data_IF_310632812671
#
_entry.id   IF_310632812671
#
_cell.length_a   1.000
_cell.length_b   1.000
_cell.length_c   1.000
_cell.angle_alpha   90.00
_cell.angle_beta   90.00
_cell.angle_gamma   90.00
#
_symmetry.space_group_name_H-M   'P 1'
#
loop_
_entity.id
_entity.type
_entity.pdbx_description
1 polymer ?
#
# COMPACT_ATOMS: atom_id res chain seq x y z
N UNK A 1 -6.32 2.97 -74.94
CA UNK A 1 -6.16 1.96 -76.19
C UNK A 1 -5.41 0.94 -75.66
N UNK A 2 -5.10 -0.11 -75.51
CA UNK A 2 -6.08 -1.49 -74.92
C UNK A 2 -5.62 -2.53 -74.14
N UNK A 3 -6.57 -3.77 -73.82
CA UNK A 3 -6.57 -5.34 -73.76
C UNK A 3 -5.04 -5.37 -72.80
N UNK A 4 -5.78 -6.69 -71.91
CA UNK A 4 -6.56 -7.54 -71.39
C UNK A 4 -5.39 -8.59 -71.92
N UNK A 5 -5.95 -9.81 -70.81
CA UNK A 5 -4.93 -10.79 -70.84
C UNK A 5 -5.71 -11.90 -70.15
N UNK A 6 -6.73 -12.45 -69.85
CA UNK A 6 -7.46 -13.11 -69.52
C UNK A 6 -6.51 -14.71 -69.05
N UNK A 7 -6.44 -15.64 -67.69
CA UNK A 7 -6.47 -16.71 -67.42
C UNK A 7 -7.34 -17.45 -67.05
N UNK A 8 -8.70 -17.83 -67.53
CA UNK A 8 -9.46 -18.90 -67.64
C UNK A 8 -9.94 -20.08 -65.95
N UNK A 9 -10.50 -19.51 -66.11
CA UNK A 9 -11.98 -20.48 -65.46
C UNK A 9 -11.21 -21.96 -65.62
N UNK A 10 -12.40 -22.74 -64.18
CA UNK A 10 -12.41 -24.17 -64.31
C UNK A 10 -13.06 -24.51 -62.75
N UNK A 11 -14.60 -24.27 -62.56
CA UNK A 11 -15.03 -24.72 -61.70
C UNK A 11 -15.46 -26.00 -61.10
N UNK A 12 -14.25 -26.95 -60.57
CA UNK A 12 -14.66 -28.34 -60.48
C UNK A 12 -16.09 -28.51 -59.49
N UNK A 13 -16.84 -28.59 -60.08
CA UNK A 13 -17.93 -29.37 -59.93
C UNK A 13 -18.24 -30.31 -58.08
N UNK A 14 -19.21 -29.35 -57.83
CA UNK A 14 -19.40 -30.21 -56.50
C UNK A 14 -19.80 -31.66 -56.56
N UNK A 15 -19.20 -32.33 -56.31
CA UNK A 15 -19.85 -34.03 -56.07
C UNK A 15 -20.87 -33.96 -55.15
N UNK A 16 -22.02 -34.01 -54.57
CA UNK A 16 -22.95 -34.43 -53.59
C UNK A 16 -23.27 -35.66 -53.00
N UNK A 17 -22.10 -36.59 -53.34
CA UNK A 17 -22.32 -38.01 -53.09
C UNK A 17 -21.19 -38.60 -52.27
N UNK A 18 -20.71 -38.23 -51.25
CA UNK A 18 -20.45 -38.89 -49.94
C UNK A 18 -20.39 -38.33 -48.74
N UNK A 19 -21.87 -38.17 -48.44
CA UNK A 19 -22.23 -38.08 -46.72
C UNK A 19 -21.63 -39.24 -45.82
N UNK A 20 -20.24 -39.70 -45.87
CA UNK A 20 -20.16 -41.02 -44.72
C UNK A 20 -19.90 -40.40 -43.70
N UNK A 21 -21.06 -40.92 -42.72
CA UNK A 21 -20.75 -40.48 -41.14
C UNK A 21 -19.69 -41.22 -40.92
N UNK A 22 -19.16 -39.91 -40.03
CA UNK A 22 -17.97 -40.14 -39.11
C UNK A 22 -18.77 -40.09 -37.67
N UNK A 23 -18.77 -41.11 -37.01
CA UNK A 23 -18.96 -41.48 -35.37
C UNK A 23 -17.92 -40.93 -35.13
N UNK A 24 -18.24 -40.24 -34.37
CA UNK A 24 -17.67 -38.87 -33.04
C UNK A 24 -16.43 -39.60 -32.54
N UNK A 25 -15.09 -39.17 -32.35
CA UNK A 25 -14.10 -39.33 -31.24
C UNK A 25 -13.43 -38.11 -31.03
N UNK A 26 -13.78 -37.66 -30.42
CA UNK A 26 -13.26 -36.03 -29.39
C UNK A 26 -11.59 -36.32 -28.94
N UNK A 27 -10.91 -36.04 -29.97
CA UNK A 27 -9.10 -35.88 -29.98
C UNK A 27 -9.65 -34.21 -29.79
N UNK A 28 -9.52 -33.73 -28.12
CA UNK A 28 -9.02 -32.68 -27.70
C UNK A 28 -7.69 -32.56 -27.78
N UNK A 29 -7.43 -31.48 -29.01
CA UNK A 29 -6.37 -30.95 -28.82
C UNK A 29 -5.62 -30.44 -27.63
N UNK A 30 -5.03 -31.88 -26.77
CA UNK A 30 -4.31 -31.32 -25.68
C UNK A 30 -3.26 -30.05 -25.76
N UNK A 31 -3.96 -29.19 -25.09
CA UNK A 31 -2.76 -27.96 -25.02
C UNK A 31 -1.47 -28.20 -23.83
N UNK A 32 -0.52 -28.27 -24.43
CA UNK A 32 0.76 -28.77 -23.71
C UNK A 32 0.50 -27.66 -22.16
N UNK A 33 0.19 -28.51 -21.72
CA UNK A 33 -0.08 -28.21 -19.70
C UNK A 33 1.40 -27.97 -19.59
N UNK A 34 1.82 -26.61 -20.17
CA UNK A 34 3.29 -26.13 -19.15
C UNK A 34 3.23 -26.49 -17.59
N UNK A 35 3.40 -27.14 -17.28
CA UNK A 35 3.01 -27.61 -15.63
C UNK A 35 4.53 -26.92 -15.45
N UNK A 36 4.37 -25.65 -14.39
CA UNK A 36 5.58 -24.95 -14.67
C UNK A 36 6.17 -26.02 -13.10
N UNK A 37 7.61 -25.99 -13.24
CA UNK A 37 8.26 -27.03 -12.71
C UNK A 37 7.82 -26.52 -11.47
N UNK A 38 7.66 -27.83 -10.17
CA UNK A 38 7.75 -27.26 -9.44
C UNK A 38 8.36 -27.10 -7.53
N UNK A 39 9.23 -25.54 -7.91
CA UNK A 39 10.20 -25.17 -7.61
C UNK A 39 9.56 -24.75 -6.42
N UNK A 40 7.88 -24.23 -6.35
CA UNK A 40 7.16 -23.76 -5.09
C UNK A 40 7.31 -24.38 -3.84
N UNK A 41 6.95 -26.00 -4.34
CA UNK A 41 6.76 -27.37 -3.28
C UNK A 41 7.81 -27.51 -2.45
N UNK A 42 9.31 -27.20 -3.43
CA UNK A 42 10.48 -27.42 -2.46
C UNK A 42 10.26 -26.58 -0.73
N UNK A 43 10.22 -25.30 -1.32
CA UNK A 43 10.27 -24.30 0.10
C UNK A 43 8.94 -24.42 0.66
N UNK A 44 7.59 -25.44 0.63
CA UNK A 44 6.18 -25.35 1.43
C UNK A 44 6.55 -26.55 2.33
N UNK A 45 7.86 -27.37 2.16
CA UNK A 45 7.70 -29.03 3.48
C UNK A 45 8.90 -28.44 4.20
N UNK A 46 9.37 -26.69 4.12
CA UNK A 46 10.28 -26.59 5.36
C UNK A 46 9.12 -26.46 6.99
N UNK A 47 9.82 -27.03 8.08
CA UNK A 47 8.75 -26.73 8.80
C UNK A 47 8.67 -25.20 9.40
N UNK A 48 9.25 -24.32 8.70
CA UNK A 48 9.80 -22.79 9.12
C UNK A 48 9.05 -21.95 8.06
N UNK A 49 8.43 -21.22 7.76
CA UNK A 49 8.29 -20.14 6.51
C UNK A 49 10.05 -19.32 6.78
N UNK A 50 10.24 -19.24 5.63
CA UNK A 50 11.16 -18.01 5.00
C UNK A 50 11.28 -16.60 5.77
N UNK A 51 10.11 -16.05 5.20
CA UNK A 51 9.95 -14.80 6.65
C UNK A 51 10.35 -14.72 7.73
N UNK A 52 9.30 -15.91 8.16
CA UNK A 52 9.89 -16.00 9.82
C UNK A 52 11.25 -16.21 10.44
N UNK A 53 12.19 -16.91 9.14
CA UNK A 53 13.63 -17.50 9.42
C UNK A 53 13.95 -15.69 9.15
N UNK A 54 13.60 -14.66 8.06
CA UNK A 54 14.65 -13.57 7.95
C UNK A 54 14.17 -12.53 9.13
N UNK A 55 13.02 -12.38 9.76
CA UNK A 55 12.41 -11.66 10.56
C UNK A 55 13.23 -12.09 11.97
N UNK A 56 13.31 -13.16 12.37
CA UNK A 56 14.07 -13.53 13.39
C UNK A 56 15.63 -13.35 13.39
N UNK A 57 16.16 -13.70 12.27
CA UNK A 57 17.48 -13.01 11.73
C UNK A 57 17.47 -11.76 11.76
N UNK A 58 16.86 -10.98 11.58
CA UNK A 58 17.09 -9.53 11.97
C UNK A 58 16.86 -8.78 13.27
N UNK A 59 15.98 -9.78 13.71
CA UNK A 59 15.61 -9.35 15.07
C UNK A 59 16.75 -9.23 16.10
N UNK A 60 17.49 -10.93 16.09
CA UNK A 60 18.36 -11.24 16.89
C UNK A 60 19.97 -10.71 16.15
N UNK A 61 20.18 -10.81 15.51
CA UNK A 61 20.94 -9.93 14.78
C UNK A 61 21.14 -8.05 15.44
N UNK A 62 20.00 -7.48 15.22
CA UNK A 62 19.88 -6.25 15.71
C UNK A 62 20.16 -6.22 17.25
N UNK A 63 19.35 -7.12 17.69
CA UNK A 63 19.43 -7.21 19.55
C UNK A 63 20.72 -7.45 20.08
N UNK A 64 21.87 -8.34 19.38
CA UNK A 64 23.07 -9.22 19.42
C UNK A 64 24.32 -7.30 19.34
N UNK A 65 23.83 -6.90 18.05
CA UNK A 65 24.88 -6.03 17.68
C UNK A 65 24.03 -4.42 19.11
N UNK A 66 23.07 -4.40 19.18
CA UNK A 66 22.46 -3.32 20.45
C UNK A 66 23.17 -3.68 21.75
N UNK A 67 23.26 -5.14 22.10
CA UNK A 67 23.90 -5.64 23.04
C UNK A 67 25.16 -5.48 23.30
N UNK A 68 26.15 -5.92 22.46
CA UNK A 68 27.03 -5.36 22.43
C UNK A 68 27.71 -3.80 22.28
N UNK A 69 26.87 -3.12 21.65
CA UNK A 69 27.00 -1.84 21.36
C UNK A 69 26.89 -0.79 22.88
N UNK A 70 26.01 -1.27 23.35
CA UNK A 70 25.15 -0.26 24.47
C UNK A 70 23.91 0.78 24.31
N UNK A 71 23.12 0.80 25.12
CA UNK A 71 21.61 1.29 24.76
C UNK A 71 22.34 2.78 24.97
N UNK A 72 23.36 3.13 25.80
CA UNK A 72 23.43 4.66 25.85
C UNK A 72 24.11 5.05 24.08
N UNK A 73 24.83 4.04 23.54
CA UNK A 73 25.56 4.15 22.52
C UNK A 73 24.74 4.61 21.44
N UNK A 74 23.35 3.45 21.41
CA UNK A 74 22.48 4.22 20.50
C UNK A 74 21.81 5.16 20.59
N UNK A 75 21.39 5.30 21.83
CA UNK A 75 20.44 6.43 21.98
C UNK A 75 21.03 7.65 21.22
N UNK A 76 22.35 8.00 21.93
CA UNK A 76 23.24 8.81 21.48
C UNK A 76 23.32 9.40 20.15
N UNK A 77 23.64 8.11 19.45
CA UNK A 77 23.90 7.80 17.73
C UNK A 77 22.81 8.32 17.15
N UNK A 78 21.81 8.05 17.58
CA UNK A 78 20.14 8.56 17.01
C UNK A 78 20.32 10.00 17.33
N UNK A 79 20.81 10.57 18.15
CA UNK A 79 20.83 12.10 18.90
C UNK A 79 21.50 12.90 17.70
N UNK A 80 22.96 12.09 17.71
CA UNK A 80 24.12 12.39 16.73
C UNK A 80 23.40 12.48 15.02
N UNK A 81 22.63 11.69 14.70
CA UNK A 81 21.91 11.74 13.27
C UNK A 81 20.55 12.44 13.02
N UNK A 82 19.95 12.98 14.16
CA UNK A 82 18.87 14.26 14.26
C UNK A 82 19.87 15.26 14.44
N UNK A 83 20.93 15.56 15.57
CA UNK A 83 21.19 16.64 15.42
C UNK A 83 22.11 17.09 13.97
N UNK A 84 23.11 16.17 13.58
CA UNK A 84 23.61 16.53 11.84
C UNK A 84 22.53 16.85 10.98
N UNK A 85 21.41 16.19 11.06
CA UNK A 85 19.72 16.91 9.99
C UNK A 85 19.85 18.00 10.62
N UNK A 86 19.11 18.44 11.63
CA UNK A 86 19.11 19.49 11.68
C UNK A 86 19.91 20.78 11.74
N UNK A 87 21.02 20.66 12.42
CA UNK A 87 22.13 21.18 11.79
C UNK A 87 22.52 21.68 10.52
N UNK A 88 22.25 20.38 9.63
CA UNK A 88 22.15 20.62 8.45
C UNK A 88 21.04 21.89 7.56
N UNK A 89 19.79 21.56 8.54
CA UNK A 89 19.10 22.03 8.04
C UNK A 89 19.16 23.97 8.32
N UNK A 90 19.69 24.07 9.45
CA UNK A 90 19.35 25.51 10.21
C UNK A 90 20.92 25.84 9.36
N UNK A 91 21.71 25.22 9.11
CA UNK A 91 23.49 25.76 8.34
C UNK A 91 23.24 25.88 7.05
N UNK A 92 22.22 25.29 6.29
CA UNK A 92 22.20 25.55 4.45
C UNK A 92 22.05 27.02 4.21
N UNK A 93 21.19 27.84 4.79
CA UNK A 93 21.15 28.82 3.90
C UNK A 93 22.35 30.02 4.14
N UNK A 94 23.24 30.06 5.20
CA UNK A 94 24.23 30.59 5.58
C UNK A 94 25.27 30.11 4.79
N UNK A 95 25.61 28.56 4.50
CA UNK A 95 26.82 27.69 3.96
C UNK A 95 26.51 27.96 2.27
N UNK A 96 25.09 27.96 2.04
CA UNK A 96 24.93 27.78 0.58
C UNK A 96 25.53 29.00 -0.63
N UNK A 97 25.71 30.13 0.12
CA UNK A 97 26.44 31.18 -1.48
C UNK A 97 27.70 30.58 -1.26
N UNK A 98 28.59 30.38 -0.26
CA UNK A 98 30.01 29.50 -0.49
C UNK A 98 30.41 28.63 -1.70
N UNK A 99 29.35 27.64 -1.73
CA UNK A 99 29.46 26.53 -2.48
C UNK A 99 28.97 26.76 -3.82
N UNK A 100 27.53 28.07 -4.07
CA UNK A 100 27.36 28.17 -4.95
C UNK A 100 28.59 29.03 -6.17
N UNK A 101 29.36 29.81 -5.35
CA UNK A 101 30.55 30.12 -6.18
C UNK A 101 31.29 29.46 -7.06
N UNK A 102 31.22 28.15 -6.65
CA UNK A 102 32.17 26.73 -7.37
C UNK A 102 31.12 25.73 -8.08
N UNK A 103 30.06 25.55 -7.96
CA UNK A 103 28.95 24.94 -8.71
C UNK A 103 27.83 25.55 -9.35
N UNK A 104 27.76 25.79 -10.72
CA UNK A 104 26.57 26.22 -11.24
C UNK A 104 25.46 25.72 -10.67
N UNK A 105 24.62 24.89 -10.50
CA UNK A 105 23.97 23.83 -10.30
C UNK A 105 23.20 24.02 -9.18
N UNK A 106 22.20 24.87 -9.09
CA UNK A 106 21.42 25.03 -8.14
C UNK A 106 21.14 23.73 -6.93
N UNK A 107 20.84 23.14 -7.26
CA UNK A 107 19.83 21.42 -6.55
C UNK A 107 20.89 20.99 -6.19
N UNK A 108 22.38 20.95 -6.88
CA UNK A 108 23.31 20.31 -6.51
C UNK A 108 24.36 21.05 -5.78
N UNK A 109 24.64 22.11 -5.89
CA UNK A 109 24.94 23.21 -4.71
C UNK A 109 24.12 22.90 -3.40
N UNK A 110 23.24 22.86 -3.52
CA UNK A 110 22.09 23.16 -2.16
C UNK A 110 21.93 21.71 -1.63
N UNK A 111 22.79 20.23 -2.40
CA UNK A 111 22.52 19.13 -1.81
C UNK A 111 24.11 18.87 -1.29
N UNK A 112 25.03 18.99 -2.08
CA UNK A 112 26.87 19.60 -1.43
C UNK A 112 26.97 20.03 -0.35
N UNK A 113 25.62 21.01 -0.42
CA UNK A 113 26.16 22.12 0.73
C UNK A 113 25.82 21.29 2.14
N UNK A 114 24.62 20.66 2.12
CA UNK A 114 23.64 19.67 2.96
C UNK A 114 24.49 18.88 3.89
N UNK A 115 25.29 18.08 2.86
CA UNK A 115 25.96 17.16 3.21
C UNK A 115 26.57 17.06 3.59
N UNK A 116 27.24 17.65 2.95
CA UNK A 116 28.99 18.31 3.79
C UNK A 116 28.66 18.93 5.19
N UNK A 117 27.84 19.43 5.49
CA UNK A 117 27.84 20.04 6.98
C UNK A 117 27.28 19.29 7.56
N UNK A 118 26.40 18.01 7.27
CA UNK A 118 25.71 17.00 7.55
C UNK A 118 26.84 15.92 8.40
N UNK A 119 28.04 15.31 6.80
CA UNK A 119 28.89 14.83 7.52
C UNK A 119 29.82 15.58 8.23
N UNK A 120 30.02 17.11 8.17
CA UNK A 120 30.82 17.44 9.36
C UNK A 120 30.46 17.03 10.43
N UNK A 121 29.16 18.24 10.72
CA UNK A 121 28.65 17.53 11.95
C UNK A 121 28.26 16.11 13.01
N UNK A 122 27.80 15.43 11.53
CA UNK A 122 27.69 13.98 12.27
C UNK A 122 29.23 13.69 12.79
N UNK A 123 30.37 14.02 12.42
CA UNK A 123 31.80 13.12 12.66
C UNK A 123 32.11 14.06 14.17
N UNK A 124 31.93 15.50 13.88
CA UNK A 124 31.79 15.80 15.56
C UNK A 124 31.38 15.60 16.71
N UNK A 125 29.53 15.03 16.09
CA UNK A 125 28.70 14.59 17.42
C UNK A 125 29.50 12.93 17.50
N UNK A 126 29.19 11.99 16.42
CA UNK A 126 29.87 10.99 16.84
C UNK A 126 31.33 10.95 17.57
N UNK A 127 31.66 11.98 17.42
CA UNK A 127 33.14 11.95 18.43
C UNK A 127 33.24 12.55 20.00
N UNK A 128 32.16 13.52 20.17
CA UNK A 128 31.28 13.70 21.32
C UNK A 128 30.55 12.43 22.19
N UNK A 129 29.60 11.89 21.12
CA UNK A 129 29.00 10.62 21.70
C UNK A 129 29.54 9.76 22.37
N UNK A 130 31.25 8.78 21.51
CA UNK A 130 31.89 8.18 21.74
C UNK A 130 32.48 8.51 23.03
N UNK A 131 32.80 9.41 23.18
CA UNK A 131 33.49 10.03 24.55
C UNK A 131 32.76 10.52 25.81
N UNK A 132 31.71 10.48 25.41
CA UNK A 132 30.42 10.62 26.99
C UNK A 132 29.87 9.26 27.45
N UNK A 133 30.01 8.07 26.28
CA UNK A 133 29.32 6.95 26.22
C UNK A 133 30.62 6.03 26.70
N UNK A 134 31.75 6.22 26.45
CA UNK A 134 32.48 5.46 27.05
C UNK A 134 32.74 5.42 29.13
N UNK A 135 32.51 6.66 28.83
CA UNK A 135 32.46 7.41 30.56
C UNK A 135 31.07 6.37 31.19
N UNK A 136 30.35 6.29 30.61
CA UNK A 136 28.90 5.67 31.14
C UNK A 136 29.09 4.11 31.31
N UNK A 137 29.93 3.61 30.13
CA UNK A 137 30.36 2.08 30.85
C UNK A 137 31.58 1.91 31.15
N UNK A 138 32.18 2.93 31.69
CA UNK A 138 33.21 2.39 32.49
C UNK A 138 32.64 2.05 34.13
N UNK A 139 31.38 2.50 34.34
CA UNK A 139 30.70 2.84 35.44
C UNK A 139 29.79 1.43 35.82
N UNK A 140 29.61 1.27 37.18
CA UNK A 140 28.68 -0.25 37.85
C UNK A 140 27.27 -0.36 36.80
N UNK A 141 27.14 1.01 36.40
CA UNK A 141 25.84 0.89 34.92
C UNK A 141 26.28 -0.35 33.53
N UNK A 142 27.42 -0.40 33.42
CA UNK A 142 27.51 -1.22 32.03
C UNK A 142 26.76 -2.67 31.92
N UNK A 143 26.34 -3.20 33.14
CA UNK A 143 24.89 -4.44 33.04
C UNK A 143 24.04 -4.02 32.30
N UNK A 144 23.29 -3.10 33.06
CA UNK A 144 21.89 -2.51 32.85
C UNK A 144 21.97 -2.08 31.55
N UNK A 145 23.10 -0.46 31.03
CA UNK A 145 23.47 -0.53 30.05
C UNK A 145 22.91 -1.44 28.65
N UNK A 146 23.44 -2.87 28.97
CA UNK A 146 23.57 -4.13 27.72
C UNK A 146 22.28 -4.26 27.80
N UNK A 147 21.59 -4.56 28.60
CA UNK A 147 19.89 -5.19 29.02
C UNK A 147 19.22 -4.32 27.96
N UNK A 148 19.43 -2.79 28.73
CA UNK A 148 18.88 -1.88 27.93
C UNK A 148 18.91 -1.57 26.23
N UNK A 149 20.17 -2.03 25.88
CA UNK A 149 20.63 -2.31 24.67
C UNK A 149 19.97 -3.26 23.59
N UNK A 150 19.97 -4.42 24.50
CA UNK A 150 19.12 -5.78 23.90
C UNK A 150 18.10 -5.26 23.80
N UNK A 151 16.90 -4.62 24.85
CA UNK A 151 15.30 -4.33 24.32
C UNK A 151 15.60 -3.60 23.10
N UNK A 152 16.00 -2.53 23.34
CA UNK A 152 16.28 -1.50 22.37
C UNK A 152 16.28 -1.76 20.89
N UNK A 153 17.48 -2.69 21.13
CA UNK A 153 17.78 -3.54 19.70
C UNK A 153 16.59 -4.17 18.79
N UNK A 154 16.05 -4.84 19.52
CA UNK A 154 14.96 -5.92 19.63
C UNK A 154 13.98 -4.75 18.82
N UNK A 155 13.44 -3.34 19.64
CA UNK A 155 12.72 -2.60 19.28
C UNK A 155 12.82 -2.00 18.08
N UNK A 156 14.04 -1.77 17.71
CA UNK A 156 14.99 -1.34 16.78
C UNK A 156 14.83 -1.94 14.96
N UNK A 157 15.42 -3.24 15.70
CA UNK A 157 15.21 -4.32 14.27
C UNK A 157 13.55 -5.17 14.11
N UNK A 158 12.52 -4.76 15.06
CA UNK A 158 11.49 -4.80 14.65
C UNK A 158 11.06 -3.49 13.50
N UNK A 159 11.35 -2.52 13.75
CA UNK A 159 10.80 -1.21 13.25
C UNK A 159 11.78 -1.48 11.49
N UNK A 160 13.08 -1.91 11.89
CA UNK A 160 13.46 -2.30 10.79
C UNK A 160 12.67 -3.36 9.84
N UNK A 161 12.22 -4.35 10.12
CA UNK A 161 11.72 -5.25 9.77
C UNK A 161 10.61 -4.91 8.47
N UNK A 162 9.56 -3.85 9.99
CA UNK A 162 8.63 -3.19 9.40
C UNK A 162 8.78 -2.09 8.06
N UNK A 163 9.71 -1.37 8.27
CA UNK A 163 10.18 -0.45 7.28
C UNK A 163 10.63 -1.42 6.02
N UNK A 164 11.07 -2.64 5.86
CA UNK A 164 11.34 -3.31 4.96
C UNK A 164 9.98 -4.01 4.03
N UNK A 165 9.62 -4.02 5.07
CA UNK A 165 7.68 -4.67 4.54
C UNK A 165 7.09 -3.45 3.56
N UNK A 166 7.31 -2.50 4.58
CA UNK A 166 6.59 -1.29 3.34
C UNK A 166 7.34 -1.08 2.37
N UNK A 167 8.65 -0.94 2.40
CA UNK A 167 9.60 -0.76 1.22
C UNK A 167 9.27 -1.93 0.64
N UNK A 168 9.07 -2.92 0.59
CA UNK A 168 8.45 -4.05 -0.17
C UNK A 168 7.50 -3.88 -0.71
N UNK A 169 6.57 -3.52 -0.13
CA UNK A 169 5.11 -3.84 -1.10
C UNK A 169 4.81 -2.50 -1.91
N UNK A 170 6.25 -1.32 -1.38
CA UNK A 170 5.77 -0.36 -2.64
C UNK A 170 6.91 -0.94 -4.14
N UNK A 171 7.57 -1.40 -3.81
CA UNK A 171 8.34 -2.54 -5.07
C UNK A 171 7.66 -3.46 -5.66
N UNK A 172 6.95 -4.57 -4.65
CA UNK A 172 5.70 -5.45 -5.60
C UNK A 172 4.62 -5.43 -5.37
N UNK A 173 3.61 -5.01 -5.67
CA UNK A 173 2.26 -5.05 -5.68
C UNK A 173 1.18 -6.55 -4.65
N UNK A 174 0.64 -6.12 -3.53
CA UNK A 174 0.43 -7.47 -2.60
C UNK A 174 -0.10 -8.23 -3.23
N UNK A 175 -0.92 -8.02 -4.46
CA UNK A 175 -1.74 -9.15 -5.05
C UNK A 175 -0.88 -10.53 -5.67
N UNK A 176 0.41 -9.70 -6.37
CA UNK A 176 1.44 -10.55 -7.03
C UNK A 176 2.29 -11.18 -5.53
N UNK A 177 2.20 -10.93 -4.34
CA UNK A 177 2.97 -11.92 -3.41
C UNK A 177 2.74 -13.22 -3.06
N UNK A 178 3.87 -13.97 -3.39
CA UNK A 178 3.94 -15.30 -3.33
C UNK A 178 3.33 -15.66 -2.12
N UNK A 179 2.81 -17.02 -1.87
CA UNK A 179 2.17 -18.06 -0.53
C UNK A 179 3.24 -18.15 0.47
N UNK A 180 3.91 -18.19 0.06
CA UNK A 180 4.91 -18.55 1.37
C UNK A 180 5.62 -17.31 1.94
N UNK A 181 4.94 -16.01 1.47
CA UNK A 181 5.34 -14.22 2.32
C UNK A 181 4.03 -14.70 3.49
N UNK A 182 2.14 -14.96 2.36
CA UNK A 182 1.36 -14.79 3.20
C UNK A 182 0.92 -15.81 4.35
N UNK A 183 1.43 -16.71 4.05
CA UNK A 183 1.07 -17.82 5.01
C UNK A 183 2.43 -17.53 6.83
N UNK A 184 3.52 -16.56 6.48
CA UNK A 184 4.16 -16.27 7.44
C UNK A 184 3.55 -16.58 9.35
N UNK A 185 3.85 -16.77 9.73
CA UNK A 185 3.37 -16.33 11.45
C UNK A 185 3.43 -14.95 11.85
N UNK A 186 4.95 -14.22 11.66
CA UNK A 186 5.09 -12.82 11.89
C UNK A 186 4.19 -11.87 10.94
N UNK A 187 3.65 -12.74 9.45
CA UNK A 187 2.99 -11.31 9.13
C UNK A 187 1.75 -10.64 9.63
N UNK A 188 1.03 -10.94 10.19
CA UNK A 188 -0.37 -10.22 10.58
C UNK A 188 0.49 -9.32 11.92
N UNK A 189 1.42 -9.32 12.51
CA UNK A 189 1.67 -8.55 13.65
C UNK A 189 2.88 -7.58 12.63
N UNK A 190 3.28 -8.00 11.29
CA UNK A 190 4.06 -7.26 10.47
C UNK A 190 2.99 -5.96 10.30
N UNK A 191 1.76 -6.56 9.57
CA UNK A 191 0.92 -5.69 8.91
C UNK A 191 0.34 -4.47 9.61
N UNK A 192 -0.06 -5.27 11.05
CA UNK A 192 -1.03 -3.92 12.05
C UNK A 192 0.66 -3.04 12.25
N UNK A 193 1.65 -3.11 12.64
CA UNK A 193 3.15 -2.46 12.41
C UNK A 193 2.87 -1.44 11.51
N UNK A 194 2.93 -2.44 10.42
CA UNK A 194 2.55 -1.26 9.09
C UNK A 194 1.87 -0.42 8.84
N UNK A 195 0.52 -0.87 9.22
CA UNK A 195 -0.76 -0.34 8.89
C UNK A 195 -0.67 1.11 9.86
N UNK A 196 0.01 1.04 11.26
CA UNK A 196 0.04 1.90 12.31
C UNK A 196 0.89 2.97 11.96
N UNK A 197 2.03 2.58 11.68
CA UNK A 197 3.05 3.18 10.59
C UNK A 197 2.65 4.31 9.70
N UNK A 198 1.96 3.44 8.79
CA UNK A 198 1.44 4.06 7.56
C UNK A 198 0.51 5.20 7.98
N UNK A 199 -0.41 5.03 8.84
CA UNK A 199 -1.44 5.83 9.58
C UNK A 199 -0.79 7.53 9.59
N UNK A 200 0.83 7.11 9.94
CA UNK A 200 1.15 8.19 10.52
C UNK A 200 2.02 9.03 9.42
N UNK A 201 2.11 8.28 8.36
CA UNK A 201 2.44 9.19 6.88
C UNK A 201 1.75 10.02 6.13
N UNK A 202 2.10 11.01 5.54
CA UNK A 202 0.93 11.96 4.63
C UNK A 202 0.79 11.35 3.54
N UNK A 203 -0.66 11.69 3.23
CA UNK A 203 -1.21 10.78 2.15
C UNK A 203 -0.41 10.82 0.96
N UNK A 204 -0.11 11.96 0.59
CA UNK A 204 1.03 12.26 -0.63
C UNK A 204 2.14 10.89 -0.77
N UNK A 205 2.48 10.34 0.29
CA UNK A 205 3.47 9.17 0.61
C UNK A 205 2.95 8.02 0.37
N UNK A 206 2.04 7.96 0.19
CA UNK A 206 1.09 6.66 0.44
C UNK A 206 1.06 6.21 -1.55
N UNK A 207 1.48 4.39 -1.71
CA UNK A 207 0.86 4.39 -3.29
C UNK A 207 -0.39 4.28 -3.29
N UNK A 208 -0.67 4.34 -4.56
CA UNK A 208 -2.34 4.58 -4.76
C UNK A 208 -3.22 3.47 -3.96
N UNK A 209 -2.82 2.44 -4.10
CA UNK A 209 -2.98 0.99 -3.49
C UNK A 209 -3.27 0.71 -2.55
N UNK A 210 -2.70 1.37 -1.51
CA UNK A 210 -2.91 1.77 0.47
C UNK A 210 -4.17 2.37 0.29
N UNK A 211 -4.55 3.20 -0.49
CA UNK A 211 -5.85 4.15 -0.04
C UNK A 211 -6.54 3.18 -0.08
N UNK A 212 -6.77 2.70 1.35
CA UNK A 212 -8.26 1.69 1.37
C UNK A 212 -9.51 3.13 1.71
N UNK A 213 -10.94 2.66 1.26
CA UNK A 213 -11.99 3.72 1.30
C UNK A 213 -12.00 4.76 2.29
N UNK A 214 -11.15 4.93 3.57
CA UNK A 214 -11.42 5.43 4.59
C UNK A 214 -10.08 6.55 4.83
N UNK A 215 -9.42 6.96 4.14
CA UNK A 215 -8.62 8.05 3.94
C UNK A 215 -9.34 9.20 3.46
N UNK A 216 -10.36 9.85 3.44
CA UNK A 216 -10.88 10.96 3.38
C UNK A 216 -10.32 12.18 3.94
N UNK A 217 -9.90 12.88 3.63
CA UNK A 217 -9.34 14.02 4.28
C UNK A 217 -10.87 14.63 5.42
N UNK A 218 -10.46 14.80 6.58
CA UNK A 218 -10.79 15.36 7.50
C UNK A 218 -11.41 16.88 6.80
N UNK A 219 -12.11 17.23 6.35
CA UNK A 219 -12.77 18.69 5.99
C UNK A 219 -13.90 18.51 6.74
N UNK A 220 -13.79 19.75 7.60
CA UNK A 220 -14.79 20.51 8.86
C UNK A 220 -16.07 20.42 8.29
N UNK A 221 -16.41 19.57 9.34
CA UNK A 221 -18.02 19.23 9.59
C UNK A 221 -18.56 20.61 9.54
N UNK A 222 -19.39 21.79 8.94
CA UNK A 222 -20.42 22.32 9.73
C UNK A 222 -21.42 22.13 9.31
N UNK A 223 -22.68 20.82 9.60
CA UNK A 223 -24.00 21.23 9.12
C UNK A 223 -24.69 20.52 8.24
N UNK A 224 -25.05 19.09 8.75
CA UNK A 224 -26.81 19.18 8.25
C UNK A 224 -27.14 18.33 7.30
N UNK A 225 -27.77 16.94 7.78
CA UNK A 225 -29.02 16.54 6.72
C UNK A 225 -28.36 15.24 6.30
N UNK A 226 -29.25 13.96 6.73
CA UNK A 226 -29.69 12.91 6.10
C UNK A 226 -28.66 12.07 5.79
N UNK A 227 -28.97 10.74 5.76
CA UNK A 227 -27.68 9.62 5.88
C UNK A 227 -27.92 9.43 4.09
N UNK A 228 -26.30 8.59 3.50
CA UNK A 228 -26.48 7.46 2.89
C UNK A 228 -24.74 7.25 2.78
N UNK A 229 -24.76 6.02 3.45
CA UNK A 229 -23.66 5.46 3.60
C UNK A 229 -22.50 5.40 2.42
N UNK A 230 -21.55 5.84 2.55
CA UNK A 230 -20.65 5.76 1.04
C UNK A 230 -19.96 4.40 1.13
N UNK A 231 -20.73 3.47 0.33
CA UNK A 231 -19.58 2.34 -0.21
C UNK A 231 -19.55 2.12 -1.98
N UNK A 232 -18.53 2.35 -2.04
CA UNK A 232 -17.70 2.25 -3.64
C UNK A 232 -18.56 3.27 -4.43
N UNK A 233 -17.34 4.52 -5.06
CA UNK A 233 -17.52 5.33 -6.05
C UNK A 233 -17.96 4.56 -7.31
N UNK A 234 -17.27 3.28 -7.56
CA UNK A 234 -17.42 2.98 -9.00
C UNK A 234 -18.78 2.23 -9.07
N UNK A 235 -19.22 1.26 -7.89
CA UNK A 235 -20.55 1.13 -7.77
C UNK A 235 -21.77 1.92 -8.18
N UNK A 236 -21.53 2.69 -7.54
CA UNK A 236 -22.96 3.88 -7.79
C UNK A 236 -22.53 4.30 -9.31
N UNK A 237 -21.49 5.01 -9.38
CA UNK A 237 -21.41 5.24 -10.61
C UNK A 237 -21.93 4.53 -11.94
N UNK A 238 -21.78 2.99 -11.83
CA UNK A 238 -22.38 1.85 -13.08
C UNK A 238 -23.67 2.26 -12.05
N UNK A 239 -24.25 1.78 -11.36
CA UNK A 239 -26.16 2.32 -10.97
C UNK A 239 -26.50 3.16 -11.25
N UNK A 240 -25.94 4.68 -11.39
CA UNK A 240 -26.41 5.98 -11.85
C UNK A 240 -26.33 5.48 -13.43
N UNK A 241 -25.33 4.96 -13.97
CA UNK A 241 -25.53 4.91 -15.49
C UNK A 241 -26.20 3.81 -15.63
N UNK A 242 -26.57 2.80 -15.14
CA UNK A 242 -27.55 1.75 -15.49
C UNK A 242 -29.02 2.38 -15.46
N UNK A 243 -29.44 3.05 -14.20
CA UNK A 243 -30.14 4.14 -14.09
C UNK A 243 -30.99 5.04 -15.34
N UNK A 244 -29.63 5.75 -15.40
CA UNK A 244 -30.08 6.66 -17.11
C UNK A 244 -30.33 6.12 -18.15
N UNK A 245 -29.09 4.73 -18.68
CA UNK A 245 -29.63 3.81 -19.75
C UNK A 245 -31.09 2.75 -19.55
N UNK A 246 -31.96 2.82 -18.60
CA UNK A 246 -33.25 2.88 -18.57
C UNK A 246 -34.20 3.92 -18.73
N UNK A 247 -34.59 4.27 -19.61
CA UNK A 247 -36.01 5.19 -19.42
C UNK A 247 -37.24 4.38 -18.68
N UNK A 248 -37.62 4.62 -17.85
CA UNK A 248 -38.96 4.24 -17.04
C UNK A 248 -39.62 4.67 -18.21
N UNK A 249 -40.24 3.53 -18.74
CA UNK A 249 -41.88 3.15 -19.81
C UNK A 249 -42.28 3.55 -18.75
N UNK A 250 -43.24 4.74 -18.35
CA UNK A 250 -44.60 4.95 -18.06
C UNK A 250 -45.53 4.26 -18.97
N UNK A 251 -46.28 3.82 -18.23
CA UNK A 251 -47.88 3.15 -19.00
C UNK A 251 -48.45 2.27 -18.06
N UNK A 252 -49.49 3.00 -16.84
CA UNK A 252 -50.48 2.87 -17.00
C UNK A 252 -51.09 1.10 -16.74
N UNK A 253 -51.84 1.09 -16.01
CA UNK A 253 -53.19 1.00 -15.48
C UNK A 253 -54.15 0.39 -14.95
N UNK A 254 -55.01 0.72 -13.38
CA UNK A 254 -55.98 -0.40 -12.92
C UNK A 254 -56.37 -0.03 -11.86
N UNK A 255 -56.81 0.78 -10.73
CA UNK A 255 -58.41 0.74 -10.64
C UNK A 255 -58.73 1.89 -9.73
N UNK A 256 -59.63 2.79 -10.36
CA UNK A 256 -61.06 3.78 -10.46
C UNK A 256 -61.30 3.14 -8.77
N UNK A 257 -61.63 4.41 -8.04
CA UNK A 257 -62.51 5.08 -7.94
C UNK A 257 -62.30 6.10 -6.96
N UNK A 258 -63.47 6.82 -6.59
CA UNK A 258 -63.13 8.60 -5.98
C UNK A 258 -63.70 8.59 -4.49
N UNK A 259 -62.91 9.35 -3.78
CA UNK A 259 -63.25 9.75 -2.63
C UNK A 259 -61.84 9.78 -1.29
N UNK A 260 -61.80 10.64 -0.43
CA UNK A 260 -60.72 10.85 0.06
C UNK A 260 -60.33 9.97 1.04
N UNK A 261 -59.02 9.67 0.99
CA UNK A 261 -58.12 8.36 1.96
C UNK A 261 -58.59 8.38 3.06
N UNK A 262 -59.14 6.78 3.53
CA UNK A 262 -59.67 7.05 5.02
C UNK A 262 -58.94 7.59 6.52
N UNK A 263 -57.12 7.49 6.34
CA UNK A 263 -56.72 8.43 7.02
C UNK A 263 -57.33 10.08 6.89
N UNK A 264 -57.15 10.52 5.83
CA UNK A 264 -57.64 12.34 5.60
C UNK A 264 -59.05 12.25 6.28
N UNK A 265 -60.00 11.55 6.20
CA UNK A 265 -61.21 11.47 7.06
C UNK A 265 -61.39 11.69 8.64
N UNK A 266 -60.39 11.09 9.25
CA UNK A 266 -60.49 11.10 10.46
C UNK A 266 -59.25 12.25 10.78
N UNK A 267 -58.35 12.61 10.35
CA UNK A 267 -57.86 13.86 10.07
C UNK A 267 -59.23 15.22 10.43
N UNK A 268 -59.99 15.08 9.24
CA UNK A 268 -61.28 15.82 9.76
C UNK A 268 -62.08 15.89 10.60
N UNK A 269 -62.82 14.73 11.22
CA UNK A 269 -63.03 14.53 12.51
C UNK A 269 -62.74 15.20 13.46
N UNK A 270 -61.51 15.07 13.59
CA UNK A 270 -60.30 15.67 14.73
C UNK A 270 -60.46 16.73 14.99
N UNK A 271 -60.41 17.66 13.55
CA UNK A 271 -61.04 19.22 13.78
C UNK A 271 -61.92 19.36 14.05
N UNK A 272 -63.42 18.77 13.80
CA UNK A 272 -64.73 19.20 13.79
C UNK A 272 -65.01 18.82 15.95
N UNK A 273 -64.16 18.28 16.11
CA UNK A 273 -64.25 17.69 17.35
C UNK A 273 -63.60 18.54 18.56
N UNK A 274 -62.52 19.32 17.75
CA UNK A 274 -61.92 20.13 19.02
C UNK A 274 -62.16 21.95 18.84
N UNK A 275 -63.37 22.27 17.94
CA UNK A 275 -63.79 23.38 17.90
C UNK A 275 -65.64 23.53 18.70
N UNK A 276 -65.87 22.60 19.12
CA UNK A 276 -67.29 22.52 20.21
C UNK A 276 -66.68 22.88 21.49
#
# INVERSE_FOLDING_TARGET
MPSAMCKTWSPRLADPASRTRRPGTGAGRAKPEWTSPKGDSEMENWPVNPVDIAVLFVLVVSAALAFFRGFVHEVLGIGAWIGAILAAIYALPEAQPYVRAYIPIDWLADLVTAVGIFLVVLVVLSVLTALIARRVQDSALNALDRTLGFLFGLARGGVLVLVLYVAASWLVPRDTQPDWVMTARSMPMIQQGADTMVALLPPELLPASEVGPGAAPAATTTGGGSGTTPQNPGLDAQRAFEALRRPQAGTEEGRESGGYAPDERQGMDRLMESTQ
#
